data_IF_926975994527
#
_entry.id   IF_926975994527
#
_cell.length_a   1.000
_cell.length_b   1.000
_cell.length_c   1.000
_cell.angle_alpha   90.00
_cell.angle_beta   90.00
_cell.angle_gamma   90.00
#
_symmetry.space_group_name_H-M   'P 1'
#
loop_
_entity.id
_entity.type
_entity.pdbx_description
1 polymer ?
#
# COMPACT_ATOMS: atom_id res chain seq x y z
N UNK A 1 -12.28 20.67 10.63
CA UNK A 1 -12.61 19.30 9.99
C UNK A 1 -11.88 20.34 8.74
N UNK A 2 -11.25 19.38 8.00
CA UNK A 2 -10.88 19.71 7.18
C UNK A 2 -11.29 20.13 6.26
N UNK A 3 -11.21 21.03 4.84
CA UNK A 3 -11.60 21.84 3.98
C UNK A 3 -11.53 20.85 2.72
N UNK A 4 -12.58 19.98 2.06
CA UNK A 4 -12.15 19.13 0.91
C UNK A 4 -13.21 19.86 0.04
N UNK A 5 -12.36 20.59 -1.10
CA UNK A 5 -12.84 21.50 -2.03
C UNK A 5 -12.96 20.55 -3.40
N UNK A 6 -14.58 20.10 -3.54
CA UNK A 6 -15.32 19.49 -4.59
C UNK A 6 -15.40 20.23 -6.15
N UNK A 7 -14.76 20.13 -6.79
CA UNK A 7 -15.19 20.06 -8.28
C UNK A 7 -14.51 19.36 -9.25
N UNK A 8 -15.36 19.08 -10.39
CA UNK A 8 -15.59 17.61 -10.93
C UNK A 8 -15.09 17.19 -11.76
N UNK A 9 -15.25 16.00 -12.76
CA UNK A 9 -15.90 15.68 -13.97
C UNK A 9 -14.30 15.46 -14.29
N UNK A 10 -13.49 14.59 -14.35
CA UNK A 10 -11.76 14.56 -14.99
C UNK A 10 -10.75 14.76 -14.31
N UNK A 11 -11.03 15.69 -13.59
CA UNK A 11 -9.70 16.16 -12.55
C UNK A 11 -9.20 16.00 -11.13
N UNK A 12 -7.79 15.77 -11.38
CA UNK A 12 -7.72 15.60 -9.83
C UNK A 12 -8.13 15.75 -8.45
N UNK A 13 -8.06 15.22 -7.55
CA UNK A 13 -8.68 15.36 -6.15
C UNK A 13 -7.44 15.65 -4.98
N UNK A 14 -8.00 17.33 -4.61
CA UNK A 14 -6.94 17.59 -3.20
C UNK A 14 -7.27 17.62 -2.03
N UNK A 15 -6.35 17.39 -1.00
CA UNK A 15 -6.74 17.58 0.16
C UNK A 15 -5.65 17.93 0.95
N UNK A 16 -5.74 19.10 1.51
CA UNK A 16 -4.58 19.62 2.55
C UNK A 16 -4.91 19.16 4.43
N UNK A 17 -3.82 18.36 4.04
CA UNK A 17 -3.88 18.45 6.15
C UNK A 17 -2.57 17.95 6.53
N UNK A 18 -2.39 18.63 7.88
CA UNK A 18 -1.15 19.12 8.69
C UNK A 18 -0.24 19.47 7.52
N UNK A 19 -0.17 20.51 6.62
CA UNK A 19 0.46 21.27 6.11
C UNK A 19 1.21 20.54 4.83
N UNK A 20 0.47 19.60 4.53
CA UNK A 20 0.77 18.57 3.28
C UNK A 20 -0.31 18.48 2.16
N UNK A 21 -0.02 18.92 1.20
CA UNK A 21 -1.10 18.41 -0.37
C UNK A 21 -0.83 17.01 -0.49
N UNK A 22 -2.11 16.87 -0.49
CA UNK A 22 -2.50 15.30 -1.07
C UNK A 22 -2.89 15.76 -2.40
N UNK A 23 -2.82 14.75 -3.27
CA UNK A 23 -3.54 14.58 -4.83
C UNK A 23 -4.10 13.06 -5.40
N UNK A 24 -5.16 12.96 -5.60
CA UNK A 24 -5.57 12.06 -6.14
C UNK A 24 -6.10 12.31 -7.57
N UNK A 25 -5.37 10.54 -8.57
CA UNK A 25 -5.14 11.05 -9.81
C UNK A 25 -5.60 9.86 -10.50
N UNK A 26 -6.05 10.29 -11.29
CA UNK A 26 -5.73 8.92 -12.33
C UNK A 26 -4.94 9.03 -13.71
N UNK A 27 -3.92 7.59 -13.75
CA UNK A 27 -2.71 7.84 -14.80
C UNK A 27 -2.81 6.75 -15.70
N UNK A 28 -3.16 7.02 -17.00
CA UNK A 28 -3.45 6.16 -18.12
C UNK A 28 -2.17 4.70 -17.99
N UNK A 29 -1.20 4.84 -18.22
CA UNK A 29 0.32 4.03 -17.60
C UNK A 29 1.00 4.67 -16.48
N UNK A 30 2.10 3.45 -16.33
CA UNK A 30 2.69 3.12 -15.33
C UNK A 30 3.64 4.26 -15.31
N UNK A 31 4.24 5.04 -16.55
CA UNK A 31 4.85 5.69 -16.84
C UNK A 31 5.07 7.04 -16.28
N UNK A 32 3.43 7.80 -16.57
CA UNK A 32 3.39 8.84 -16.15
C UNK A 32 3.11 8.77 -14.37
N UNK A 33 2.66 7.86 -13.43
CA UNK A 33 2.64 7.99 -12.37
C UNK A 33 4.22 7.96 -12.07
N UNK A 34 5.74 7.33 -12.22
CA UNK A 34 6.97 7.49 -12.35
C UNK A 34 7.40 8.84 -12.23
N UNK A 35 6.84 9.47 -13.58
CA UNK A 35 7.41 10.98 -13.82
C UNK A 35 6.59 11.62 -12.62
N UNK A 36 4.99 11.82 -12.43
CA UNK A 36 4.64 12.19 -10.86
C UNK A 36 5.46 12.67 -9.71
N UNK A 37 5.69 11.08 -9.10
CA UNK A 37 6.81 11.06 -8.12
C UNK A 37 7.90 11.28 -8.41
N UNK A 38 8.60 11.40 -9.42
CA UNK A 38 9.82 12.24 -9.71
C UNK A 38 9.70 13.49 -9.79
N UNK A 39 8.43 14.06 -9.46
CA UNK A 39 8.39 15.92 -9.65
C UNK A 39 8.48 16.46 -8.57
N UNK A 40 9.78 17.65 -8.20
CA UNK A 40 10.22 17.96 -7.54
C UNK A 40 9.44 18.34 -5.92
N UNK A 41 8.28 18.16 -6.34
CA UNK A 41 6.79 18.33 -5.48
C UNK A 41 6.32 17.37 -5.13
N UNK A 42 6.60 16.09 -5.18
CA UNK A 42 6.47 14.73 -4.52
C UNK A 42 7.14 14.28 -3.27
N UNK A 43 6.58 12.96 -2.66
CA UNK A 43 7.05 12.84 -1.43
C UNK A 43 6.98 11.01 -2.21
N UNK A 44 6.16 10.76 -3.53
CA UNK A 44 5.93 9.13 -3.61
C UNK A 44 4.22 9.42 -3.55
N UNK A 45 4.05 8.18 -3.09
CA UNK A 45 2.59 8.27 -3.23
C UNK A 45 1.76 6.97 -3.22
N UNK A 46 0.67 6.83 -2.83
CA UNK A 46 -0.15 5.46 -2.73
C UNK A 46 -0.33 4.88 -4.50
N UNK A 47 -0.17 3.74 -4.38
CA UNK A 47 -0.81 3.10 -5.98
C UNK A 47 -1.67 1.55 -5.54
N UNK A 48 -2.82 1.66 -6.81
CA UNK A 48 -3.85 1.10 -6.51
C UNK A 48 -3.77 0.23 -7.63
N UNK A 49 -4.71 -1.01 -8.04
CA UNK A 49 -4.82 -1.35 -9.14
C UNK A 49 -4.92 -0.65 -10.46
N UNK A 50 -4.28 -0.73 -11.52
CA UNK A 50 -3.72 -2.16 -11.84
C UNK A 50 -2.05 -2.40 -11.73
N UNK A 51 -1.69 -1.10 -11.00
CA UNK A 51 -0.26 -0.92 -11.01
C UNK A 51 1.07 -1.31 -9.48
N UNK A 52 -0.38 -1.97 -8.93
CA UNK A 52 0.46 -2.71 -7.76
C UNK A 52 1.55 -3.71 -7.78
N UNK A 53 1.42 -4.20 -9.04
CA UNK A 53 2.78 -5.09 -9.20
C UNK A 53 4.02 -4.61 -10.33
N UNK A 54 3.34 -3.98 -11.14
CA UNK A 54 3.98 -3.22 -12.65
C UNK A 54 4.80 -2.34 -12.38
N UNK A 55 4.69 -1.84 -11.19
CA UNK A 55 5.62 -0.71 -10.20
C UNK A 55 7.12 -1.40 -9.74
N UNK A 56 6.75 -2.55 -9.29
CA UNK A 56 8.09 -3.12 -8.52
C UNK A 56 9.57 -3.23 -9.21
N UNK A 57 8.95 -3.73 -10.48
CA UNK A 57 11.04 -3.86 -11.57
C UNK A 57 11.06 -2.51 -11.87
N UNK A 58 9.98 -1.32 -11.54
CA UNK A 58 10.69 0.09 -12.12
C UNK A 58 10.93 1.20 -11.23
N UNK A 59 11.16 0.52 -9.74
CA UNK A 59 11.51 1.30 -8.62
C UNK A 59 12.99 0.83 -8.42
N UNK A 60 13.90 1.90 -7.58
CA UNK A 60 15.45 1.71 -7.26
C UNK A 60 15.15 0.42 -6.10
N UNK A 61 13.99 0.42 -5.60
CA UNK A 61 14.78 -0.85 -4.83
C UNK A 61 13.08 -0.88 -3.95
N UNK A 62 12.42 -2.18 -3.07
CA UNK A 62 11.76 -2.72 -2.38
C UNK A 62 12.28 -2.87 -1.41
N UNK A 63 11.21 -3.00 -0.29
CA UNK A 63 11.24 -3.92 1.08
C UNK A 63 10.90 -5.02 0.87
N UNK A 64 11.52 -6.06 1.44
CA UNK A 64 11.72 -7.62 1.55
C UNK A 64 10.28 -7.60 1.72
N UNK A 65 8.98 -7.30 2.07
CA UNK A 65 7.26 -8.01 2.40
C UNK A 65 7.38 -7.78 0.91
N UNK A 66 7.36 -6.00 0.29
CA UNK A 66 6.65 -5.97 -1.01
C UNK A 66 7.13 -7.15 -2.27
N UNK A 67 8.44 -7.26 -2.13
CA UNK A 67 8.94 -8.32 -3.11
C UNK A 67 8.45 -9.82 -2.79
N UNK A 68 7.97 -10.15 -1.55
CA UNK A 68 7.93 -11.35 -0.82
C UNK A 68 6.31 -11.60 -1.33
N UNK A 69 5.52 -10.39 -1.23
CA UNK A 69 4.22 -10.34 -1.78
C UNK A 69 4.21 -9.99 -3.48
N UNK A 70 5.19 -9.59 -3.73
CA UNK A 70 5.14 -9.43 -5.19
C UNK A 70 4.01 -8.15 -5.80
N UNK A 71 3.96 -7.36 -4.87
CA UNK A 71 2.77 -6.08 -4.64
C UNK A 71 3.22 -5.17 -3.58
N UNK A 72 3.21 -3.97 -4.46
CA UNK A 72 3.41 -2.96 -3.39
C UNK A 72 2.10 -1.53 -3.88
N UNK A 73 2.05 -1.40 -2.74
CA UNK A 73 0.63 -0.18 -2.42
C UNK A 73 1.33 1.43 -2.10
N UNK A 74 2.62 1.61 -1.58
CA UNK A 74 3.13 2.56 -0.94
C UNK A 74 4.56 2.75 -2.41
N UNK A 75 4.65 3.96 -2.59
CA UNK A 75 5.94 4.29 -3.26
C UNK A 75 6.11 6.08 -2.15
N UNK A 76 7.46 5.68 -1.78
CA UNK A 76 8.30 6.92 -1.70
C UNK A 76 9.41 7.30 -2.02
N UNK A 77 10.00 8.66 -1.60
CA UNK A 77 11.39 9.22 -2.05
C UNK A 77 12.45 9.21 -1.53
N UNK A 78 13.50 8.63 -1.18
CA UNK A 78 14.12 8.21 -0.69
C UNK A 78 15.09 9.73 0.01
N UNK A 79 15.67 10.05 0.53
CA UNK A 79 16.63 11.45 0.47
C UNK A 79 17.64 11.56 -0.44
N UNK A 80 18.13 10.16 -0.54
CA UNK A 80 19.38 10.00 -1.75
C UNK A 80 18.13 9.92 -3.36
N UNK A 81 17.13 10.60 -3.43
CA UNK A 81 16.56 10.81 -4.38
C UNK A 81 15.69 9.22 -4.97
N UNK A 82 15.98 8.27 -4.73
CA UNK A 82 15.78 7.06 -5.08
C UNK A 82 13.80 7.03 -4.82
N UNK A 83 13.57 5.94 -5.75
CA UNK A 83 11.69 5.72 -5.68
C UNK A 83 11.69 4.48 -5.01
N UNK A 84 11.57 3.92 -3.70
CA UNK A 84 11.03 2.63 -2.88
C UNK A 84 10.15 2.60 -2.62
N UNK A 85 9.45 1.21 -2.98
CA UNK A 85 7.89 0.74 -2.46
C UNK A 85 8.12 -0.24 -1.49
N UNK A 86 6.90 -0.24 -0.71
CA UNK A 86 6.54 -0.95 0.57
C UNK A 86 5.33 -1.10 -0.33
N UNK A 87 4.51 -2.72 1.06
CA UNK A 87 3.12 -2.81 1.08
C UNK A 87 2.52 -2.46 2.39
N UNK A 88 1.94 -1.77 2.56
CA UNK A 88 1.41 -1.50 3.83
C UNK A 88 -0.37 -2.67 3.93
N UNK A 89 -0.88 -2.99 3.03
CA UNK A 89 -2.14 -4.18 3.13
C UNK A 89 -1.87 -4.93 4.07
N UNK A 90 -0.51 -6.18 4.78
CA UNK A 90 -0.26 -6.60 5.19
C UNK A 90 -0.59 -5.99 6.60
N UNK A 91 0.08 -5.40 7.15
CA UNK A 91 0.31 -4.36 8.23
C UNK A 91 -1.46 -3.92 8.58
N UNK A 92 -2.29 -3.61 7.75
CA UNK A 92 -3.64 -3.43 7.89
C UNK A 92 -4.19 -4.59 8.45
N UNK A 93 -4.22 -5.70 7.25
CA UNK A 93 -4.82 -7.06 8.27
C UNK A 93 -4.59 -7.79 8.85
N UNK A 94 -3.25 -7.59 9.16
CA UNK A 94 -2.97 -8.20 10.69
C UNK A 94 -3.80 -7.35 11.93
N UNK A 95 -3.95 -5.90 11.58
CA UNK A 95 -4.29 -5.16 12.42
C UNK A 95 -5.94 -5.29 12.71
N UNK A 96 -6.64 -5.33 12.03
CA UNK A 96 -7.88 -5.63 11.76
C UNK A 96 -8.09 -6.87 11.97
N UNK A 97 -7.36 -8.18 12.14
CA UNK A 97 -7.20 -9.28 12.83
C UNK A 97 -6.88 -9.91 13.94
N UNK A 98 -6.29 -8.87 14.73
CA UNK A 98 -5.83 -8.21 15.83
C UNK A 98 -6.67 -7.79 16.64
N UNK A 99 -7.34 -6.51 15.83
CA UNK A 99 -7.96 -5.39 17.11
C UNK A 99 -9.16 -5.96 17.63
N UNK A 100 -9.01 -5.79 18.80
CA UNK A 100 -9.67 -6.18 20.10
C UNK A 100 -10.02 -7.54 21.08
N UNK A 101 -8.51 -7.92 20.37
CA UNK A 101 -8.48 -9.61 20.94
C UNK A 101 -6.96 -9.20 22.22
N UNK A 102 -7.14 -10.06 23.20
CA UNK A 102 -6.79 -10.49 24.07
C UNK A 102 -5.68 -11.20 23.79
N UNK A 103 -4.23 -10.78 24.43
CA UNK A 103 -3.11 -12.04 24.40
C UNK A 103 -3.31 -13.45 24.01
N UNK A 104 -4.69 -13.91 24.81
CA UNK A 104 -4.85 -15.59 24.83
C UNK A 104 -5.35 -15.62 23.23
N UNK A 105 -5.92 -14.62 23.28
CA UNK A 105 -7.40 -14.82 21.94
C UNK A 105 -6.54 -14.83 20.74
N UNK A 106 -5.09 -13.55 20.75
CA UNK A 106 -4.48 -13.45 19.84
C UNK A 106 -3.86 -15.22 19.33
N UNK A 107 -3.49 -15.54 20.67
CA UNK A 107 -2.34 -16.95 19.88
C UNK A 107 -3.73 -17.93 20.16
N UNK A 108 -4.69 -18.13 20.45
CA UNK A 108 -5.70 -19.13 19.78
C UNK A 108 -5.99 -18.88 18.18
N UNK A 109 -5.76 -17.65 17.50
CA UNK A 109 -6.23 -16.92 16.46
C UNK A 109 -5.43 -17.81 15.48
N UNK A 110 -4.03 -17.29 16.13
CA UNK A 110 -2.62 -17.16 15.51
C UNK A 110 -2.26 -18.36 14.85
N UNK A 111 -2.57 -19.89 15.66
CA UNK A 111 -2.21 -20.67 15.70
C UNK A 111 -3.15 -21.68 15.24
N UNK A 112 -2.89 -22.64 14.59
CA UNK A 112 -3.68 -24.18 14.47
C UNK A 112 -4.63 -23.92 13.43
N UNK A 113 -5.46 -22.67 13.27
CA UNK A 113 -6.84 -22.31 12.60
C UNK A 113 -6.41 -22.09 11.15
N UNK A 114 -7.78 -22.99 10.61
CA UNK A 114 -7.74 -23.03 8.94
C UNK A 114 -8.35 -21.26 8.40
N UNK A 115 -7.41 -20.85 7.79
CA UNK A 115 -8.05 -19.68 6.91
C UNK A 115 -8.59 -19.96 5.78
N UNK A 116 -9.73 -19.08 5.16
CA UNK A 116 -10.24 -18.90 3.92
C UNK A 116 -9.67 -17.67 3.35
N UNK A 117 -9.46 -17.66 2.40
CA UNK A 117 -8.87 -16.13 1.22
C UNK A 117 -9.27 -16.30 0.06
N UNK A 118 -10.32 -15.47 -0.22
CA UNK A 118 -10.73 -15.31 -1.44
C UNK A 118 -10.08 -14.42 -1.93
N UNK A 119 -10.19 -14.45 -3.78
CA UNK A 119 -9.12 -13.75 -4.60
C UNK A 119 -7.54 -13.62 -4.75
N UNK A 120 -6.81 -13.24 -5.40
CA UNK A 120 -5.44 -13.66 -6.03
C UNK A 120 -5.02 -12.72 -6.27
N UNK A 121 -5.30 -11.37 -5.78
CA UNK A 121 -4.35 -10.21 -6.21
C UNK A 121 -3.69 -9.61 -4.66
N UNK A 122 -3.13 -8.05 -4.86
CA UNK A 122 -2.00 -7.98 -3.86
C UNK A 122 -3.20 -7.48 -2.16
N UNK A 123 -3.89 -7.41 -1.90
CA UNK A 123 -4.18 -7.97 -1.00
C UNK A 123 -4.49 -9.35 -0.46
N UNK A 124 -4.79 -10.07 -0.95
CA UNK A 124 -4.70 -12.07 -1.00
C UNK A 124 -3.63 -12.14 -0.66
N UNK A 125 -2.78 -11.78 -1.13
CA UNK A 125 -1.29 -11.92 -0.98
C UNK A 125 -1.40 -11.36 0.53
N UNK A 126 -0.96 -10.38 0.54
CA UNK A 126 -0.90 -9.75 2.03
C UNK A 126 -1.38 -10.46 3.51
N UNK A 127 -2.54 -11.11 2.85
CA UNK A 127 -3.56 -11.94 3.84
C UNK A 127 -2.63 -13.23 3.67
N UNK A 128 -2.39 -13.86 2.80
CA UNK A 128 -1.72 -15.03 2.71
C UNK A 128 -0.55 -15.07 3.56
N UNK A 129 0.43 -13.61 3.44
CA UNK A 129 1.62 -13.86 4.33
C UNK A 129 1.58 -13.49 5.76
N UNK A 130 0.15 -12.93 6.37
CA UNK A 130 -0.36 -12.91 7.20
C UNK A 130 -0.47 -13.90 7.90
N UNK A 131 -1.53 -14.87 7.37
CA UNK A 131 -1.64 -16.11 7.78
C UNK A 131 -0.57 -17.40 8.24
N UNK A 132 0.06 -17.15 7.35
CA UNK A 132 1.56 -17.75 6.97
C UNK A 132 2.88 -17.62 7.93
N UNK A 133 3.25 -16.46 8.30
CA UNK A 133 4.18 -15.70 9.19
C UNK A 133 4.03 -16.09 10.32
N UNK A 134 2.69 -16.93 10.68
CA UNK A 134 2.43 -17.11 12.01
C UNK A 134 2.73 -18.52 12.94
N UNK A 135 2.57 -19.65 11.76
CA UNK A 135 3.06 -20.59 11.47
C UNK A 135 4.28 -21.32 11.65
N UNK A 136 5.46 -20.47 11.71
CA UNK A 136 6.76 -20.23 12.54
C UNK A 136 6.92 -20.11 13.86
#
# INVERSE_FOLDING_TARGET
MPKIDHKPAGGSKKLYLAGVNFCSQRFPNVEDVLQRFRAPDSAGGVVTIPYKRTMIPLLDGSDELAQKLGACNNVYLTEDGKLRSANTDWICIKGCLLSGLNQNEIRHVATGRPALIIEAKGASRAASCVCTAWRA
#
